data_IF_149071583896
#
_entry.id   IF_149071583896
#
_cell.length_a   1.000
_cell.length_b   1.000
_cell.length_c   1.000
_cell.angle_alpha   90.00
_cell.angle_beta   90.00
_cell.angle_gamma   90.00
#
_symmetry.space_group_name_H-M   'P 1'
#
loop_
_entity.id
_entity.type
_entity.pdbx_description
1 polymer ?
#
# COMPACT_ATOMS: atom_id res chain seq x y z
N UNK A 1 -33.59 -155.60 -46.04
CA UNK A 1 -33.08 -154.51 -46.56
C UNK A 1 -32.10 -154.62 -47.58
N UNK A 2 -32.03 -154.08 -49.06
CA UNK A 2 -30.75 -154.40 -49.88
C UNK A 2 -29.58 -153.06 -49.34
N UNK A 3 -28.56 -153.89 -49.95
CA UNK A 3 -27.32 -153.02 -49.45
C UNK A 3 -26.32 -151.26 -49.99
N UNK A 4 -27.77 -151.35 -51.35
CA UNK A 4 -27.62 -149.99 -51.60
C UNK A 4 -28.44 -148.97 -50.91
N UNK A 5 -29.15 -149.06 -50.11
CA UNK A 5 -29.79 -147.98 -49.32
C UNK A 5 -29.12 -147.79 -47.88
N UNK A 6 -28.19 -149.30 -47.65
CA UNK A 6 -27.00 -149.02 -46.06
C UNK A 6 -25.97 -147.69 -47.02
N UNK A 7 -25.79 -148.06 -48.39
CA UNK A 7 -24.75 -147.14 -48.94
C UNK A 7 -24.77 -145.46 -49.13
N UNK A 8 -26.01 -145.46 -49.40
CA UNK A 8 -26.47 -144.50 -49.18
C UNK A 8 -26.99 -143.54 -47.97
N UNK A 9 -27.21 -143.77 -47.17
CA UNK A 9 -27.56 -143.59 -45.84
C UNK A 9 -25.75 -143.44 -45.66
N UNK A 10 -24.98 -144.34 -45.34
CA UNK A 10 -23.46 -143.95 -45.49
C UNK A 10 -22.97 -142.85 -46.14
N UNK A 11 -23.19 -142.69 -47.06
CA UNK A 11 -22.76 -141.56 -48.12
C UNK A 11 -23.22 -140.53 -47.55
N UNK A 12 -25.05 -140.12 -47.14
CA UNK A 12 -25.57 -138.68 -46.59
C UNK A 12 -24.85 -138.81 -45.30
N UNK A 13 -24.55 -139.55 -44.51
CA UNK A 13 -24.15 -139.76 -43.08
C UNK A 13 -22.76 -139.06 -43.32
N UNK A 14 -21.87 -139.46 -44.00
CA UNK A 14 -20.25 -138.53 -44.39
C UNK A 14 -20.54 -137.48 -45.08
N UNK A 15 -21.32 -136.90 -46.01
CA UNK A 15 -21.59 -135.80 -46.78
C UNK A 15 -22.29 -134.77 -45.62
N UNK A 16 -23.61 -135.09 -44.45
CA UNK A 16 -23.56 -134.77 -43.14
C UNK A 16 -22.57 -134.38 -42.60
N UNK A 17 -21.46 -135.06 -42.23
CA UNK A 17 -20.64 -134.89 -41.07
C UNK A 17 -19.37 -134.12 -41.93
N UNK A 18 -19.23 -133.86 -43.50
CA UNK A 18 -18.66 -133.01 -43.62
C UNK A 18 -19.21 -131.33 -43.79
N UNK A 19 -20.29 -131.62 -44.40
CA UNK A 19 -21.10 -130.28 -43.97
C UNK A 19 -21.07 -129.81 -42.35
N UNK A 20 -21.66 -130.63 -41.26
CA UNK A 20 -21.21 -130.06 -40.14
C UNK A 20 -19.87 -129.67 -39.20
N UNK A 21 -18.88 -130.30 -40.27
CA UNK A 21 -17.76 -129.97 -39.86
C UNK A 21 -17.28 -128.87 -40.36
N UNK A 22 -17.68 -128.39 -41.75
CA UNK A 22 -17.88 -127.31 -42.28
C UNK A 22 -18.26 -125.90 -41.48
N UNK A 23 -19.54 -126.04 -41.02
CA UNK A 23 -20.20 -125.22 -40.34
C UNK A 23 -20.00 -125.00 -38.72
N UNK A 24 -19.11 -126.17 -38.18
CA UNK A 24 -18.61 -126.28 -36.96
C UNK A 24 -16.90 -125.30 -36.81
N UNK A 25 -15.88 -125.41 -38.24
CA UNK A 25 -15.06 -125.03 -38.36
C UNK A 25 -15.60 -123.39 -38.66
N UNK A 26 -16.06 -122.73 -39.78
CA UNK A 26 -16.72 -121.76 -40.02
C UNK A 26 -16.85 -120.93 -38.92
N UNK A 27 -18.14 -121.26 -37.55
CA UNK A 27 -18.57 -120.77 -36.26
C UNK A 27 -17.14 -120.70 -35.38
N UNK A 28 -16.18 -121.75 -35.50
CA UNK A 28 -15.04 -121.49 -34.93
C UNK A 28 -14.09 -120.11 -35.37
N UNK A 29 -14.08 -119.90 -36.71
CA UNK A 29 -13.12 -119.09 -36.95
C UNK A 29 -13.51 -117.88 -37.05
N UNK A 30 -15.31 -117.58 -37.47
CA UNK A 30 -15.95 -116.58 -36.50
C UNK A 30 -15.60 -115.79 -35.29
N UNK A 31 -15.97 -116.87 -33.92
CA UNK A 31 -15.52 -116.64 -32.97
C UNK A 31 -14.51 -116.38 -32.70
N UNK A 32 -13.07 -116.82 -33.32
CA UNK A 32 -11.80 -116.29 -32.84
C UNK A 32 -11.49 -114.67 -33.74
N UNK A 33 -12.24 -114.59 -34.61
CA UNK A 33 -12.07 -113.64 -35.53
C UNK A 33 -12.71 -111.93 -34.47
N UNK A 34 -13.72 -112.23 -34.06
CA UNK A 34 -14.69 -111.88 -33.18
C UNK A 34 -13.78 -111.26 -31.80
N UNK A 35 -12.71 -112.30 -31.46
CA UNK A 35 -12.10 -112.27 -30.14
C UNK A 35 -10.86 -111.63 -30.38
N UNK A 36 -10.06 -111.36 -32.04
CA UNK A 36 -8.89 -111.09 -32.15
C UNK A 36 -9.65 -109.06 -32.09
N UNK A 37 -10.88 -109.16 -32.88
CA UNK A 37 -11.50 -107.74 -33.00
C UNK A 37 -11.83 -107.35 -31.59
N UNK A 38 -12.56 -107.74 -30.81
CA UNK A 38 -12.67 -107.22 -29.47
C UNK A 38 -11.67 -106.98 -28.74
N UNK A 39 -10.72 -107.57 -28.53
CA UNK A 39 -9.04 -107.49 -28.20
C UNK A 39 -8.40 -106.24 -28.57
N UNK A 40 -8.29 -105.86 -30.14
CA UNK A 40 -7.82 -104.91 -30.87
C UNK A 40 -8.71 -103.66 -29.80
N UNK A 41 -10.05 -103.59 -30.34
CA UNK A 41 -11.16 -102.30 -29.60
C UNK A 41 -10.95 -102.41 -28.09
N UNK A 42 -10.32 -103.41 -27.27
CA UNK A 42 -10.36 -103.05 -25.98
C UNK A 42 -9.14 -102.56 -25.83
N UNK A 43 -8.16 -102.83 -26.76
CA UNK A 43 -6.53 -102.10 -26.18
C UNK A 43 -6.56 -100.31 -27.22
N UNK A 44 -7.14 -100.32 -27.93
CA UNK A 44 -7.82 -98.38 -28.21
C UNK A 44 -8.52 -97.95 -27.21
N UNK A 45 -9.78 -98.49 -26.81
CA UNK A 45 -10.58 -97.91 -25.82
C UNK A 45 -9.90 -97.70 -24.39
N UNK A 46 -8.96 -98.53 -24.10
CA UNK A 46 -8.13 -98.45 -23.04
C UNK A 46 -6.75 -96.82 -22.94
N UNK A 47 -6.44 -97.50 -24.22
CA UNK A 47 -5.26 -96.18 -24.68
C UNK A 47 -6.22 -94.89 -24.87
N UNK A 48 -7.48 -95.17 -25.68
CA UNK A 48 -7.89 -93.81 -25.27
C UNK A 48 -8.42 -93.18 -23.92
N UNK A 49 -8.47 -94.01 -23.09
CA UNK A 49 -9.21 -93.37 -21.62
C UNK A 49 -8.00 -93.15 -21.10
N UNK A 50 -6.69 -94.03 -20.96
CA UNK A 50 -5.70 -93.25 -20.76
C UNK A 50 -5.12 -91.67 -20.86
N UNK A 51 -5.69 -91.40 -22.20
CA UNK A 51 -5.04 -90.31 -22.80
C UNK A 51 -6.31 -89.05 -22.35
N UNK A 52 -7.22 -89.59 -21.99
CA UNK A 52 -8.66 -88.67 -21.37
C UNK A 52 -8.20 -88.29 -20.16
N UNK A 53 -7.58 -89.44 -19.54
CA UNK A 53 -7.19 -88.99 -17.82
C UNK A 53 -5.87 -87.57 -17.83
N UNK A 54 -5.15 -88.39 -18.82
CA UNK A 54 -3.68 -87.59 -18.96
C UNK A 54 -4.17 -86.11 -19.38
N UNK A 55 -5.32 -85.71 -20.21
CA UNK A 55 -5.77 -84.16 -20.46
C UNK A 55 -6.61 -83.83 -19.59
N UNK A 56 -7.29 -84.43 -18.85
CA UNK A 56 -7.71 -84.06 -17.10
C UNK A 56 -7.17 -83.51 -16.49
N UNK A 57 -5.90 -84.11 -16.35
CA UNK A 57 -5.10 -83.70 -15.18
C UNK A 57 -4.63 -82.51 -15.74
N UNK A 58 -4.20 -82.14 -17.00
CA UNK A 58 -3.91 -80.98 -17.82
C UNK A 58 -4.91 -80.09 -17.81
N UNK A 59 -6.19 -80.14 -17.89
CA UNK A 59 -7.28 -79.36 -17.89
C UNK A 59 -6.97 -79.08 -16.34
N UNK A 60 -7.04 -79.70 -15.11
CA UNK A 60 -6.92 -79.19 -14.13
C UNK A 60 -6.00 -78.40 -13.85
N UNK A 61 -4.55 -78.46 -13.98
CA UNK A 61 -3.10 -77.85 -13.56
C UNK A 61 -3.39 -76.63 -14.43
N UNK A 62 -4.04 -76.43 -15.87
CA UNK A 62 -4.53 -75.34 -16.47
C UNK A 62 -5.35 -74.52 -15.70
N UNK A 63 -6.74 -75.07 -15.06
CA UNK A 63 -7.70 -74.21 -14.22
C UNK A 63 -7.02 -73.74 -12.87
N UNK A 64 -5.95 -74.48 -12.34
CA UNK A 64 -5.44 -73.75 -11.14
C UNK A 64 -4.87 -72.64 -11.58
N UNK A 65 -3.49 -72.59 -12.38
CA UNK A 65 -2.92 -71.67 -13.51
C UNK A 65 -3.49 -70.16 -13.76
N UNK A 66 -4.89 -70.64 -14.27
CA UNK A 66 -5.63 -69.38 -14.45
C UNK A 66 -6.36 -68.53 -13.13
N UNK A 67 -6.98 -69.38 -12.57
CA UNK A 67 -7.19 -68.97 -11.60
C UNK A 67 -6.17 -67.99 -10.44
N UNK A 68 -5.14 -68.73 -10.21
CA UNK A 68 -3.85 -67.80 -9.67
C UNK A 68 -2.95 -66.45 -10.57
N UNK A 69 -3.71 -66.55 -12.39
CA UNK A 69 -3.31 -65.44 -12.83
C UNK A 69 -4.62 -64.10 -13.01
N UNK A 70 -5.87 -64.37 -12.28
CA UNK A 70 -6.95 -63.89 -11.94
C UNK A 70 -6.53 -62.74 -10.79
N UNK A 71 -6.23 -63.64 -9.84
CA UNK A 71 -5.78 -63.06 -8.53
C UNK A 71 -5.15 -62.18 -8.59
N UNK A 72 -4.03 -62.45 -9.52
CA UNK A 72 -2.88 -61.32 -9.28
C UNK A 72 -3.13 -60.24 -10.27
N UNK A 73 -3.94 -60.41 -11.17
CA UNK A 73 -4.37 -59.22 -11.99
C UNK A 73 -6.11 -58.66 -10.91
N UNK A 74 -6.24 -58.97 -10.42
CA UNK A 74 -7.34 -58.40 -9.27
C UNK A 74 -6.32 -57.65 -8.51
N UNK A 75 -5.36 -58.41 -7.53
CA UNK A 75 -4.02 -57.30 -7.17
C UNK A 75 -3.53 -56.15 -7.94
N UNK A 76 -3.39 -56.53 -8.88
CA UNK A 76 -2.65 -55.33 -9.45
C UNK A 76 -4.06 -53.96 -10.02
N UNK A 77 -4.82 -54.33 -10.26
CA UNK A 77 -6.01 -53.75 -10.51
C UNK A 77 -6.09 -52.89 -9.30
N UNK A 78 -6.17 -53.12 -8.26
CA UNK A 78 -6.48 -52.51 -6.91
C UNK A 78 -5.31 -51.79 -6.80
N UNK A 79 -4.07 -52.27 -7.18
CA UNK A 79 -2.42 -51.37 -6.39
C UNK A 79 -2.77 -50.37 -7.72
N UNK A 80 -2.94 -50.76 -8.88
CA UNK A 80 -3.47 -49.31 -9.76
C UNK A 80 -3.84 -48.43 -9.65
N UNK A 81 -5.25 -49.10 -9.49
CA UNK A 81 -6.42 -47.81 -8.74
C UNK A 81 -5.66 -46.76 -7.03
N UNK A 82 -4.96 -47.53 -6.51
CA UNK A 82 -4.50 -47.09 -5.27
C UNK A 82 -3.19 -45.84 -5.90
N UNK A 83 -2.55 -46.30 -6.78
CA UNK A 83 -1.54 -45.29 -6.65
C UNK A 83 -1.86 -44.31 -7.69
N UNK A 84 -3.14 -44.55 -9.24
CA UNK A 84 -3.75 -43.19 -9.49
C UNK A 84 -4.33 -41.96 -8.54
N UNK A 85 -4.58 -42.55 -7.71
CA UNK A 85 -5.60 -41.92 -6.46
C UNK A 85 -4.03 -40.96 -5.94
N UNK A 86 -2.92 -41.48 -5.18
CA UNK A 86 -1.71 -40.90 -4.59
C UNK A 86 -1.64 -39.85 -5.66
N UNK A 87 -0.97 -40.23 -7.15
CA UNK A 87 -0.58 -39.34 -7.92
C UNK A 87 -1.77 -38.12 -8.46
N UNK A 88 -3.15 -38.17 -8.45
CA UNK A 88 -4.07 -37.49 -8.65
C UNK A 88 -3.97 -36.36 -7.27
N UNK A 89 -3.51 -36.85 -6.13
CA UNK A 89 -3.52 -36.22 -5.36
C UNK A 89 -2.20 -34.91 -5.00
N UNK A 90 -0.73 -36.00 -5.43
CA UNK A 90 -0.07 -35.36 -5.92
C UNK A 90 -0.14 -33.83 -6.38
N UNK A 91 -0.78 -34.59 -7.79
CA UNK A 91 -0.73 -33.14 -9.02
C UNK A 91 -1.54 -32.07 -7.64
N UNK A 92 -2.78 -32.26 -7.63
CA UNK A 92 -3.08 -31.44 -6.72
C UNK A 92 -2.50 -30.61 -5.86
N UNK A 93 -1.72 -31.46 -4.92
CA UNK A 93 -0.92 -30.46 -4.23
C UNK A 93 0.67 -29.58 -5.01
N UNK A 94 0.94 -29.92 -5.76
CA UNK A 94 2.22 -29.43 -7.09
C UNK A 94 1.33 -28.06 -7.55
N UNK A 95 0.14 -28.24 -7.86
CA UNK A 95 -1.00 -27.44 -8.42
C UNK A 95 -1.09 -26.02 -7.20
N UNK A 96 -0.97 -26.24 -6.15
CA UNK A 96 -0.94 -25.48 -5.14
C UNK A 96 0.11 -24.79 -5.16
N UNK A 97 0.87 -25.38 -4.99
CA UNK A 97 2.65 -25.07 -4.46
C UNK A 97 2.97 -24.14 -5.50
N UNK A 98 2.61 -23.67 -6.80
CA UNK A 98 2.92 -23.54 -8.00
C UNK A 98 2.18 -22.24 -7.37
N UNK A 99 1.10 -22.24 -7.43
CA UNK A 99 0.10 -21.09 -7.87
C UNK A 99 0.69 -20.33 -6.24
N UNK A 100 1.38 -20.45 -4.79
CA UNK A 100 1.32 -20.73 -3.84
C UNK A 100 3.18 -19.33 -4.06
N UNK A 101 3.94 -19.91 -4.65
CA UNK A 101 4.97 -19.61 -5.18
C UNK A 101 4.86 -18.31 -5.90
N UNK A 102 4.50 -18.28 -7.22
CA UNK A 102 4.14 -17.32 -7.77
C UNK A 102 3.01 -16.10 -7.05
N UNK A 103 2.60 -16.36 -5.70
CA UNK A 103 1.87 -15.28 -5.66
C UNK A 103 3.25 -14.64 -4.52
N UNK A 104 3.80 -15.54 -3.72
CA UNK A 104 5.14 -15.13 -3.39
C UNK A 104 5.71 -14.18 -3.83
N UNK A 105 6.25 -14.60 -5.64
CA UNK A 105 7.50 -14.03 -6.59
C UNK A 105 6.59 -12.61 -6.34
N UNK A 106 5.07 -12.44 -6.67
CA UNK A 106 4.72 -11.42 -7.10
C UNK A 106 4.62 -10.52 -6.19
N UNK A 107 4.74 -10.87 -4.51
CA UNK A 107 4.59 -10.13 -3.56
C UNK A 107 6.27 -9.49 -3.30
N UNK A 108 7.01 -10.45 -3.50
CA UNK A 108 8.79 -10.01 -3.82
C UNK A 108 8.89 -8.64 -4.82
N UNK A 109 8.64 -8.83 -5.87
CA UNK A 109 8.50 -8.12 -6.84
C UNK A 109 7.59 -6.68 -6.16
N UNK A 110 6.68 -6.38 -5.53
CA UNK A 110 6.38 -5.38 -4.83
C UNK A 110 7.13 -4.61 -3.97
N UNK A 111 7.55 -5.50 -2.82
CA UNK A 111 8.62 -5.12 -2.21
C UNK A 111 9.68 -4.63 -2.82
N UNK A 112 10.59 -5.22 -3.70
CA UNK A 112 11.53 -4.31 -4.52
C UNK A 112 11.41 -3.12 -4.95
N UNK A 113 10.24 -3.48 -5.78
CA UNK A 113 9.71 -2.11 -6.14
C UNK A 113 9.40 -1.07 -5.06
N UNK A 114 9.00 -0.93 -4.22
CA UNK A 114 9.12 -0.72 -3.11
C UNK A 114 10.60 0.18 -2.44
N UNK A 115 11.06 -0.87 -2.56
CA UNK A 115 13.06 -0.44 -2.19
C UNK A 115 13.47 0.59 -3.05
N UNK A 116 13.41 0.09 -4.00
CA UNK A 116 14.01 0.64 -5.14
C UNK A 116 13.55 2.46 -5.04
N UNK A 117 11.76 2.43 -5.12
CA UNK A 117 10.91 3.91 -4.47
C UNK A 117 11.75 4.50 -3.44
N UNK A 118 11.83 4.04 -2.26
CA UNK A 118 12.37 4.34 -0.81
C UNK A 118 14.10 4.61 -0.79
N UNK A 119 15.06 4.45 -1.75
CA UNK A 119 15.89 4.43 -2.10
C UNK A 119 16.89 5.98 -2.86
N UNK A 120 15.81 5.86 -3.92
CA UNK A 120 15.59 7.59 -4.75
C UNK A 120 15.12 8.36 -3.85
N UNK A 121 14.06 8.48 -2.59
CA UNK A 121 13.38 9.39 -2.35
C UNK A 121 15.08 9.48 -1.19
N UNK A 122 15.42 8.52 -0.65
CA UNK A 122 16.91 9.47 0.17
C UNK A 122 17.87 9.79 -0.55
N UNK A 123 18.15 9.54 -1.51
CA UNK A 123 19.17 9.64 -2.45
C UNK A 123 18.66 11.48 -2.81
N UNK A 124 17.19 11.77 -3.20
CA UNK A 124 16.42 12.97 -2.79
C UNK A 124 16.52 14.05 -1.76
N UNK A 125 16.50 13.34 -0.65
CA UNK A 125 16.87 14.24 0.38
C UNK A 125 18.07 14.32 0.78
N UNK A 126 19.10 13.31 0.74
CA UNK A 126 20.67 13.80 1.01
C UNK A 126 20.64 15.09 0.14
N UNK A 127 20.42 14.93 -1.09
CA UNK A 127 20.81 16.24 -2.04
C UNK A 127 20.21 17.34 -1.48
N UNK A 128 18.89 17.22 -1.34
CA UNK A 128 18.44 18.74 -0.57
C UNK A 128 18.69 19.06 0.72
N UNK A 129 19.62 17.98 1.76
CA UNK A 129 20.34 18.30 2.84
C UNK A 129 21.45 18.69 2.39
N UNK A 130 22.07 18.56 1.34
CA UNK A 130 23.59 19.10 1.57
C UNK A 130 23.42 20.79 0.81
N UNK A 131 22.03 20.35 -0.21
CA UNK A 131 22.03 22.09 -0.58
C UNK A 131 21.70 23.32 0.73
N UNK A 132 20.80 22.83 1.79
CA UNK A 132 20.50 23.13 2.74
C UNK A 132 21.58 23.88 3.52
N UNK A 133 22.97 22.51 4.00
CA UNK A 133 24.08 22.93 4.37
C UNK A 133 25.07 24.12 4.16
N UNK A 134 25.07 23.83 2.73
CA UNK A 134 25.74 24.96 1.47
C UNK A 134 25.07 26.00 2.21
N UNK A 135 23.71 26.18 1.68
CA UNK A 135 22.84 27.53 2.03
C UNK A 135 23.33 28.15 3.58
N UNK A 136 23.17 27.08 4.64
CA UNK A 136 23.42 28.02 6.34
C UNK A 136 25.02 28.38 6.30
N UNK A 137 26.32 27.46 5.50
CA UNK A 137 27.62 28.23 5.63
C UNK A 137 27.13 29.47 4.73
N UNK A 138 26.89 29.61 3.77
CA UNK A 138 26.61 31.19 3.28
C UNK A 138 26.28 32.05 3.99
N UNK A 139 25.15 31.73 4.88
CA UNK A 139 24.31 32.53 5.31
C UNK A 139 25.08 32.63 6.76
N UNK A 140 26.22 31.83 7.77
CA UNK A 140 26.39 32.40 8.66
C UNK A 140 27.69 33.46 7.80
N UNK A 141 28.03 33.35 6.81
CA UNK A 141 28.92 33.83 6.14
C UNK A 141 28.62 35.43 6.07
N UNK A 142 27.50 35.95 5.58
CA UNK A 142 27.06 36.85 5.12
C UNK A 142 26.10 37.56 6.36
N UNK A 143 26.38 36.71 7.38
CA UNK A 143 25.98 37.27 9.05
C UNK A 143 27.14 37.95 9.93
N UNK A 144 28.48 37.10 9.29
CA UNK A 144 29.75 37.77 9.93
C UNK A 144 30.30 39.13 9.05
N UNK A 145 29.94 38.84 7.95
CA UNK A 145 29.90 39.98 7.15
C UNK A 145 29.22 40.98 7.83
N UNK A 146 27.97 40.90 8.14
CA UNK A 146 27.12 42.17 8.38
C UNK A 146 27.52 42.77 9.93
N UNK A 147 27.91 41.77 11.01
CA UNK A 147 28.14 41.65 12.10
C UNK A 147 29.83 42.99 12.08
N UNK A 148 30.44 42.59 11.10
CA UNK A 148 31.70 43.40 10.92
C UNK A 148 31.43 45.11 10.66
N UNK A 149 29.97 45.45 9.79
CA UNK A 149 30.11 46.23 9.21
C UNK A 149 29.23 47.36 10.18
N UNK A 150 28.51 46.83 10.83
CA UNK A 150 27.60 47.45 11.80
C UNK A 150 28.53 47.56 13.07
N UNK A 151 29.72 46.85 13.29
CA UNK A 151 30.63 47.20 14.55
C UNK A 151 31.38 48.63 14.13
N UNK A 152 32.13 48.67 12.13
CA UNK A 152 32.65 49.63 11.62
C UNK A 152 31.47 50.91 11.69
N UNK A 153 30.24 50.82 11.43
CA UNK A 153 29.42 51.86 11.53
C UNK A 153 29.48 52.48 12.87
N UNK A 154 29.19 51.19 13.90
CA UNK A 154 29.01 52.00 15.38
C UNK A 154 30.50 52.82 15.81
N UNK A 155 31.69 52.67 15.38
CA UNK A 155 32.86 53.08 15.48
C UNK A 155 32.99 54.45 14.75
N UNK A 156 32.38 54.51 13.89
CA UNK A 156 32.18 55.91 12.68
C UNK A 156 31.15 56.99 13.14
N UNK A 157 30.05 56.27 13.83
CA UNK A 157 28.99 57.34 14.42
C UNK A 157 29.67 57.40 16.25
N UNK A 158 30.40 56.85 16.49
CA UNK A 158 31.11 57.31 18.20
C UNK A 158 32.04 58.08 17.96
N UNK A 159 32.79 58.34 16.09
CA UNK A 159 33.92 59.01 16.01
C UNK A 159 32.95 60.94 15.27
N UNK A 160 32.19 60.36 14.46
CA UNK A 160 31.45 61.42 14.21
C UNK A 160 30.29 62.30 15.78
N UNK A 161 29.73 61.50 16.71
CA UNK A 161 29.41 62.30 18.10
C UNK A 161 30.27 62.80 18.42
N UNK A 162 31.75 62.72 18.81
CA UNK A 162 32.82 63.01 19.77
C UNK A 162 33.20 64.45 19.07
N UNK A 163 33.02 64.47 17.56
CA UNK A 163 33.21 66.20 16.51
C UNK A 163 32.27 66.75 17.06
N UNK A 164 30.65 66.15 16.43
CA UNK A 164 30.02 67.04 16.96
C UNK A 164 30.00 67.63 18.11
N UNK A 165 30.30 67.10 19.24
CA UNK A 165 30.43 67.35 20.47
C UNK A 165 31.47 68.29 21.15
N UNK A 166 32.52 68.42 19.61
CA UNK A 166 33.38 69.18 19.99
C UNK A 166 33.34 70.71 19.14
N UNK A 167 32.56 70.20 17.89
CA UNK A 167 31.89 71.55 17.41
C UNK A 167 30.97 72.11 18.21
N UNK A 168 30.28 71.23 19.07
CA UNK A 168 29.16 72.02 19.56
C UNK A 168 29.69 72.76 20.82
N UNK A 169 30.97 72.62 21.00
CA UNK A 169 31.30 73.65 22.04
C UNK A 169 32.11 74.43 21.32
N UNK A 170 32.52 74.36 20.44
CA UNK A 170 32.81 75.36 19.45
C UNK A 170 32.08 76.59 19.30
N UNK A 171 31.05 75.94 18.58
CA UNK A 171 30.03 77.09 18.25
C UNK A 171 29.57 77.99 19.53
N UNK A 172 29.53 77.13 21.20
CA UNK A 172 29.09 77.62 22.12
C UNK A 172 30.13 78.80 22.20
N UNK A 173 31.26 78.50 22.35
CA UNK A 173 32.08 79.38 22.47
C UNK A 173 32.20 80.69 21.44
N UNK A 174 31.78 80.51 20.22
CA UNK A 174 31.68 81.38 18.81
C UNK A 174 30.23 82.72 19.66
N UNK A 175 29.19 81.65 19.79
CA UNK A 175 27.96 81.97 20.22
C UNK A 175 27.97 83.09 21.22
N UNK A 176 28.58 82.98 22.40
CA UNK A 176 29.33 83.95 23.68
C UNK A 176 29.74 84.79 23.16
N UNK A 177 31.21 84.41 22.39
CA UNK A 177 31.72 85.71 21.44
C UNK A 177 30.76 86.64 20.68
N UNK A 178 29.67 86.19 20.22
CA UNK A 178 28.69 86.80 19.39
C UNK A 178 27.54 87.81 20.36
N UNK A 179 27.50 87.22 21.54
CA UNK A 179 26.62 87.68 22.40
C UNK A 179 27.25 88.90 23.43
N UNK A 180 28.42 88.66 23.41
CA UNK A 180 29.00 89.92 23.51
C UNK A 180 29.81 90.84 22.86
N UNK A 181 28.83 90.64 21.28
CA UNK A 181 29.03 91.84 19.77
C UNK A 181 28.27 92.12 19.90
N UNK A 182 26.47 91.71 20.01
CA UNK A 182 25.45 92.11 19.98
C UNK A 182 24.43 92.22 20.85
N UNK A 183 24.04 92.52 21.55
CA UNK A 183 22.89 92.50 22.45
C UNK A 183 21.40 92.36 21.90
N UNK A 184 20.47 91.85 21.95
CA UNK A 184 19.16 91.45 21.54
C UNK A 184 19.33 90.63 20.06
N UNK A 185 18.26 89.50 19.71
CA UNK A 185 17.23 89.24 20.57
C UNK A 185 16.42 88.51 19.70
N UNK A 186 16.82 87.15 19.35
CA UNK A 186 15.16 86.22 18.50
C UNK A 186 15.73 85.04 18.60
N UNK A 187 14.78 84.56 18.96
CA UNK A 187 13.54 83.30 18.34
C UNK A 187 12.29 82.60 19.44
N UNK A 188 11.34 83.21 19.27
CA UNK A 188 10.14 82.10 20.22
C UNK A 188 9.27 82.29 18.79
N UNK A 189 8.84 80.70 18.60
CA UNK A 189 7.78 80.66 17.34
C UNK A 189 7.45 79.11 17.11
N UNK A 190 6.22 78.82 17.87
CA UNK A 190 4.92 77.68 17.36
C UNK A 190 4.96 76.44 18.19
N UNK A 191 3.83 76.41 18.20
CA UNK A 191 3.32 74.96 18.75
C UNK A 191 3.19 73.90 18.16
N UNK A 192 3.77 72.65 18.38
CA UNK A 192 3.99 71.69 17.83
C UNK A 192 2.25 70.75 17.33
N UNK A 193 2.06 71.13 16.22
CA UNK A 193 1.19 69.63 16.25
C UNK A 193 1.78 68.56 15.84
N UNK A 194 1.60 67.74 16.17
CA UNK A 194 1.88 66.42 15.92
C UNK A 194 2.14 65.74 14.36
N UNK A 195 3.72 65.45 14.41
CA UNK A 195 4.23 65.08 13.38
C UNK A 195 3.32 63.93 12.65
N UNK A 196 3.31 63.63 11.71
CA UNK A 196 2.46 62.22 11.02
C UNK A 196 3.24 61.21 11.30
N UNK A 197 2.73 59.96 11.48
CA UNK A 197 3.69 58.87 11.61
C UNK A 197 4.64 58.75 10.65
N UNK A 198 5.86 58.03 10.81
CA UNK A 198 6.93 57.47 9.74
C UNK A 198 6.47 57.09 8.48
N UNK A 199 6.99 57.47 7.62
CA UNK A 199 6.28 56.78 6.53
C UNK A 199 6.10 55.39 5.80
N UNK A 200 7.46 54.74 6.96
CA UNK A 200 7.48 53.23 7.00
C UNK A 200 6.58 53.03 7.79
N UNK A 201 5.72 53.08 9.37
CA UNK A 201 4.78 53.03 9.60
C UNK A 201 3.40 52.85 8.78
N UNK A 202 2.96 54.39 7.86
CA UNK A 202 2.02 53.79 7.43
C UNK A 202 2.01 52.73 6.24
N UNK A 203 3.50 52.85 5.59
CA UNK A 203 3.47 51.52 4.40
C UNK A 203 3.30 50.19 4.93
N UNK A 204 3.73 49.97 5.78
CA UNK A 204 2.89 48.86 6.94
C UNK A 204 1.52 48.84 7.34
N UNK A 205 1.10 49.81 7.48
CA UNK A 205 -0.72 49.73 7.98
C UNK A 205 -1.19 49.46 6.43
N UNK A 206 -0.77 50.44 5.60
CA UNK A 206 -1.76 49.85 3.98
C UNK A 206 -1.07 48.61 3.75
N UNK A 207 -0.26 47.89 3.42
CA UNK A 207 0.52 46.22 3.30
C UNK A 207 -0.27 45.63 4.34
N UNK A 208 -0.89 45.47 5.66
CA UNK A 208 -1.28 44.55 6.03
C UNK A 208 -3.05 44.92 6.29
N UNK A 209 -3.26 46.18 5.65
CA UNK A 209 -4.75 46.30 5.47
C UNK A 209 -5.42 45.54 4.22
N UNK A 210 -4.20 45.98 3.09
CA UNK A 210 -4.46 45.64 1.65
C UNK A 210 -4.70 43.77 2.01
N UNK A 211 -3.99 43.32 3.15
CA UNK A 211 -3.71 41.59 3.09
C UNK A 211 -5.05 41.06 3.80
N UNK A 212 -5.67 41.93 4.65
CA UNK A 212 -6.96 41.33 5.35
C UNK A 212 -8.29 41.81 4.54
N UNK A 213 -7.85 42.75 3.48
CA UNK A 213 -9.11 43.09 2.62
C UNK A 213 -8.85 41.71 1.46
N UNK A 214 -8.11 41.60 1.03
CA UNK A 214 -7.57 40.42 -0.09
C UNK A 214 -8.34 38.94 0.65
N UNK A 215 -7.88 38.72 1.94
CA UNK A 215 -8.48 37.47 2.70
C UNK A 215 -10.17 37.69 2.87
N UNK A 216 -10.69 38.73 3.25
CA UNK A 216 -12.15 38.97 3.24
C UNK A 216 -12.78 38.51 1.61
N UNK A 217 -12.32 39.23 0.73
CA UNK A 217 -12.67 39.07 -1.34
C UNK A 217 -12.52 37.60 -1.21
N UNK A 218 -11.55 36.94 -0.66
CA UNK A 218 -11.52 35.78 -1.27
C UNK A 218 -12.42 34.87 -0.39
N UNK A 219 -12.80 34.64 0.97
CA UNK A 219 -13.58 34.78 1.62
C UNK A 219 -15.58 34.57 0.77
N UNK A 220 -15.63 36.08 0.46
CA UNK A 220 -16.83 36.23 0.00
C UNK A 220 -16.63 35.62 -1.26
N UNK A 221 -15.83 35.35 -2.34
CA UNK A 221 -15.91 34.71 -3.94
C UNK A 221 -16.36 33.44 -3.41
N UNK A 222 -15.37 32.57 -2.44
CA UNK A 222 -16.02 31.27 -1.91
C UNK A 222 -17.31 31.10 -1.37
N UNK A 223 -17.84 31.31 -0.52
CA UNK A 223 -18.75 31.54 0.53
C UNK A 223 -19.69 32.90 0.49
N UNK A 224 -20.55 33.31 -0.49
CA UNK A 224 -21.13 35.07 -0.80
C UNK A 224 -22.10 34.58 0.29
N UNK A 225 -22.81 33.83 0.63
CA UNK A 225 -23.96 33.90 1.66
C UNK A 225 -23.43 33.46 3.16
N UNK A 226 -22.01 33.55 3.61
CA UNK A 226 -21.68 32.84 4.97
C UNK A 226 -20.69 34.38 5.07
N UNK A 227 -20.49 35.32 4.14
CA UNK A 227 -19.76 36.81 4.31
C UNK A 227 -20.38 37.69 5.03
N UNK A 228 -19.90 38.16 6.42
CA UNK A 228 -20.09 39.32 7.04
C UNK A 228 -19.15 40.11 7.16
N UNK A 229 -19.08 41.72 6.78
CA UNK A 229 -18.24 42.33 6.76
C UNK A 229 -17.78 43.00 7.82
N UNK A 230 -17.93 42.38 9.05
CA UNK A 230 -17.12 42.66 10.39
C UNK A 230 -16.32 41.22 11.16
N UNK A 231 -16.17 40.29 10.19
CA UNK A 231 -15.17 39.19 10.53
C UNK A 231 -13.93 39.20 9.59
N UNK A 232 -13.03 39.16 10.67
CA UNK A 232 -11.67 38.77 9.75
C UNK A 232 -11.10 36.94 10.25
N UNK A 233 -11.68 37.03 8.24
CA UNK A 233 -11.18 35.84 7.65
C UNK A 233 -10.19 36.00 7.40
N UNK A 234 -9.75 34.53 7.34
CA UNK A 234 -8.56 34.22 6.90
C UNK A 234 -8.69 33.07 6.40
N UNK A 235 -7.56 32.17 5.28
CA UNK A 235 -7.34 31.42 4.24
C UNK A 235 -7.31 30.32 5.04
N UNK A 236 -7.06 29.50 6.01
CA UNK A 236 -7.36 28.97 7.02
C UNK A 236 -8.97 29.28 7.46
N UNK A 237 -9.42 29.84 7.32
CA UNK A 237 -11.28 29.65 8.03
C UNK A 237 -11.69 29.33 6.76
N UNK A 238 -11.66 29.67 5.19
CA UNK A 238 -11.82 29.05 3.91
C UNK A 238 -11.60 27.79 3.96
N UNK A 239 -10.69 27.09 4.10
CA UNK A 239 -10.42 25.54 4.27
C UNK A 239 -11.05 24.83 5.43
N UNK A 240 -11.51 25.13 6.54
CA UNK A 240 -12.16 24.95 8.11
C UNK A 240 -13.37 24.89 7.18
N UNK A 241 -14.02 26.23 6.87
CA UNK A 241 -15.06 26.15 6.43
C UNK A 241 -15.68 25.12 5.22
N UNK A 242 -15.21 25.05 4.38
CA UNK A 242 -14.80 23.73 3.15
C UNK A 242 -14.89 22.15 3.55
N UNK A 243 -14.41 21.72 4.86
CA UNK A 243 -14.33 20.90 5.48
C UNK A 243 -15.51 20.74 6.08
N UNK A 244 -15.96 21.67 6.96
CA UNK A 244 -17.44 21.77 7.36
C UNK A 244 -18.70 21.51 6.61
N UNK A 245 -18.68 22.52 5.59
CA UNK A 245 -19.68 22.58 4.73
C UNK A 245 -19.44 22.29 3.10
N UNK A 246 -19.13 20.96 3.32
CA UNK A 246 -18.99 20.31 1.70
C UNK A 246 -19.52 20.54 0.40
N UNK A 247 -19.77 21.81 0.34
CA UNK A 247 -20.78 22.34 -1.20
C UNK A 247 -19.72 22.03 -2.69
N UNK A 248 -20.12 21.07 -3.63
CA UNK A 248 -19.58 21.10 -4.68
C UNK A 248 -19.24 22.50 -5.73
N UNK A 249 -19.83 23.20 -4.96
CA UNK A 249 -19.73 24.84 -5.76
C UNK A 249 -18.98 25.01 -4.77
N UNK A 250 -18.78 25.53 -3.72
CA UNK A 250 -17.77 25.97 -2.60
C UNK A 250 -16.42 25.50 -3.46
N UNK A 251 -15.91 24.26 -3.64
CA UNK A 251 -14.94 23.74 -3.82
C UNK A 251 -14.50 24.19 -5.27
N UNK A 252 -15.58 23.78 -6.42
CA UNK A 252 -15.38 24.88 -7.25
C UNK A 252 -14.62 26.26 -7.55
N UNK A 253 -15.34 26.81 -6.81
CA UNK A 253 -15.03 28.33 -6.63
C UNK A 253 -13.44 28.73 -5.80
N UNK A 254 -13.45 27.89 -5.17
CA UNK A 254 -12.30 27.18 -4.51
C UNK A 254 -10.95 27.57 -5.18
N UNK A 255 -11.21 26.06 -5.97
CA UNK A 255 -10.14 25.98 -6.77
C UNK A 255 -10.30 26.99 -8.83
N UNK A 256 -11.22 27.40 -8.52
CA UNK A 256 -11.24 28.37 -9.95
C UNK A 256 -10.78 29.54 -9.59
N UNK A 257 -10.73 30.30 -8.12
CA UNK A 257 -9.87 31.09 -7.38
C UNK A 257 -8.43 31.06 -7.16
N UNK A 258 -8.23 29.83 -7.00
CA UNK A 258 -6.46 29.28 -6.68
C UNK A 258 -6.61 29.60 -8.10
N UNK A 259 -6.75 29.00 -8.91
CA UNK A 259 -5.88 29.27 -10.52
C UNK A 259 -5.93 30.67 -11.25
N UNK A 260 -7.15 31.08 -10.86
CA UNK A 260 -7.23 32.37 -11.29
C UNK A 260 -5.88 33.76 -10.65
N UNK A 261 -5.93 33.86 -9.64
CA UNK A 261 -4.88 33.84 -8.54
C UNK A 261 -3.43 33.47 -8.70
N UNK A 262 -3.23 32.47 -9.50
CA UNK A 262 -1.99 31.58 -9.21
C UNK A 262 -1.33 31.48 -7.74
N UNK A 263 -2.61 31.22 -6.53
CA UNK A 263 -2.45 30.72 -5.54
C UNK A 263 -1.31 30.15 -4.99
N UNK A 264 -0.12 30.10 -4.47
CA UNK A 264 1.08 29.57 -4.05
C UNK A 264 0.81 29.47 -2.16
N UNK A 265 1.29 28.64 -1.50
CA UNK A 265 1.33 28.55 -0.17
C UNK A 265 2.60 30.12 0.25
N UNK A 266 3.75 30.09 -0.44
CA UNK A 266 4.06 31.50 -0.03
C UNK A 266 3.92 32.56 0.19
N UNK A 267 2.16 33.06 -0.52
CA UNK A 267 1.60 33.79 -0.49
C UNK A 267 0.31 34.30 0.83
N UNK A 268 0.16 33.38 1.13
CA UNK A 268 -0.44 33.20 2.73
C UNK A 268 0.77 33.52 3.84
N UNK A 269 1.40 32.94 3.87
CA UNK A 269 2.82 33.31 4.76
C UNK A 269 3.45 34.89 4.49
N UNK A 270 3.28 35.09 3.47
CA UNK A 270 3.47 36.71 3.07
C UNK A 270 2.54 37.41 3.80
N UNK A 271 1.22 37.07 3.60
CA UNK A 271 -0.34 37.80 4.31
C UNK A 271 -0.40 37.82 5.52
N UNK A 272 0.54 36.65 6.40
CA UNK A 272 0.26 36.59 7.65
C UNK A 272 1.38 37.48 8.00
N UNK A 273 2.90 37.75 7.61
CA UNK A 273 3.84 38.42 8.03
C UNK A 273 3.35 39.58 7.70
N UNK A 274 2.61 40.48 7.22
CA UNK A 274 2.01 41.97 6.38
C UNK A 274 1.36 42.31 7.83
N UNK A 275 0.23 40.60 7.73
CA UNK A 275 -0.84 41.12 9.44
C UNK A 275 0.09 41.13 10.71
N UNK A 276 0.81 40.48 11.15
CA UNK A 276 2.12 40.84 11.87
C UNK A 276 2.54 41.95 12.15
N UNK A 277 3.73 42.28 11.41
CA UNK A 277 4.06 43.58 11.08
C UNK A 277 3.19 44.63 11.22
N UNK A 278 1.64 44.71 10.68
CA UNK A 278 0.89 45.75 10.94
C UNK A 278 0.22 46.04 12.45
N UNK A 279 0.25 44.71 12.84
CA UNK A 279 -0.66 44.81 13.86
C UNK A 279 0.74 45.04 15.50
N UNK A 280 2.48 44.54 15.09
CA UNK A 280 3.53 44.84 15.67
C UNK A 280 3.69 46.32 15.68
N UNK A 281 3.31 46.78 14.42
CA UNK A 281 3.69 48.73 14.71
C UNK A 281 2.09 49.72 14.80
N UNK A 282 0.76 48.96 14.67
CA UNK A 282 -0.31 49.46 14.88
C UNK A 282 -0.33 49.44 16.13
N UNK A 283 0.31 48.84 17.40
CA UNK A 283 -0.18 48.22 19.28
C UNK A 283 1.19 48.54 19.88
N UNK A 284 1.36 48.91 20.65
CA UNK A 284 2.06 48.91 21.64
C UNK A 284 2.69 48.11 22.19
N UNK A 285 4.24 47.83 22.21
CA UNK A 285 4.09 46.60 23.26
C UNK A 285 3.66 46.69 24.43
N UNK A 286 2.88 45.59 24.07
CA UNK A 286 1.92 45.69 25.87
C UNK A 286 2.69 44.89 26.86
N UNK A 287 2.21 45.68 28.32
CA UNK A 287 3.13 45.29 29.66
C UNK A 287 1.71 44.96 30.46
N UNK A 288 2.22 44.46 31.23
CA UNK A 288 1.05 43.89 32.38
C UNK A 288 0.61 45.62 32.88
N UNK A 289 1.00 46.34 33.37
CA UNK A 289 0.35 47.64 33.76
C UNK A 289 -0.44 48.48 32.99
N UNK A 290 0.12 48.55 31.42
CA UNK A 290 -0.64 48.70 30.75
C UNK A 290 -1.91 48.11 30.59
N UNK A 291 -2.19 46.78 30.46
CA UNK A 291 -3.03 46.13 30.92
C UNK A 291 -4.33 46.30 31.74
N UNK A 292 -3.49 46.49 33.08
CA UNK A 292 -4.50 46.34 34.00
C UNK A 292 -5.27 47.96 33.75
N UNK A 293 -4.62 49.08 33.46
CA UNK A 293 -4.80 50.24 33.23
C UNK A 293 -5.96 50.20 32.32
N UNK A 294 -6.07 49.73 31.07
CA UNK A 294 -6.63 49.15 29.90
C UNK A 294 -8.19 48.66 30.84
N UNK A 295 -8.03 48.08 31.75
CA UNK A 295 -9.18 47.09 32.45
C UNK A 295 -10.37 48.01 33.37
N UNK A 296 -9.03 49.11 33.43
CA UNK A 296 -9.75 50.20 34.74
C UNK A 296 -10.96 50.59 33.57
N UNK A 297 -10.14 51.43 32.80
CA UNK A 297 -10.72 52.41 31.40
C UNK A 297 -12.00 51.54 30.77
N UNK A 298 -11.94 50.23 30.52
CA UNK A 298 -13.43 49.79 30.20
C UNK A 298 -14.28 49.68 30.94
N UNK A 299 -14.01 49.21 32.70
CA UNK A 299 -14.59 49.07 33.52
C UNK A 299 -15.46 50.79 33.97
N UNK A 300 -14.41 51.19 33.90
CA UNK A 300 -15.66 52.97 34.02
C UNK A 300 -15.97 53.34 32.98
N UNK A 301 -15.91 52.74 31.92
CA UNK A 301 -16.84 52.70 30.53
C UNK A 301 -18.20 52.26 30.11
N UNK A 302 -18.31 51.04 31.58
CA UNK A 302 -19.22 50.40 31.34
C UNK A 302 -19.23 49.43 30.56
N UNK A 303 -18.17 48.93 29.68
CA UNK A 303 -17.83 48.08 29.12
C UNK A 303 -17.24 46.54 29.22
N UNK A 304 -17.47 46.19 30.51
CA UNK A 304 -16.92 45.15 30.97
C UNK A 304 -18.62 44.12 31.11
N UNK A 305 -18.89 43.66 29.97
CA UNK A 305 -20.25 43.03 30.33
C UNK A 305 -20.14 41.64 29.93
N UNK A 306 -21.27 40.57 30.38
CA UNK A 306 -21.26 39.36 30.21
C UNK A 306 -20.01 38.47 30.08
N UNK A 307 -19.18 38.24 28.93
CA UNK A 307 -18.25 37.08 28.52
C UNK A 307 -16.40 37.89 29.19
N UNK A 308 -16.88 39.56 29.11
CA UNK A 308 -15.65 39.92 29.39
C UNK A 308 -15.62 41.11 30.97
N UNK A 309 -15.91 40.20 31.84
CA UNK A 309 -15.61 40.41 33.22
C UNK A 309 -14.12 40.88 33.66
N UNK A 310 -14.11 41.98 34.84
CA UNK A 310 -12.86 42.51 34.87
C UNK A 310 -12.29 41.06 35.81
N UNK A 311 -13.00 39.99 37.06
CA UNK A 311 -11.89 39.38 36.86
C UNK A 311 -11.64 38.23 36.34
N UNK A 312 -12.43 38.07 34.75
CA UNK A 312 -11.95 37.12 34.02
C UNK A 312 -10.57 37.81 33.40
N UNK A 313 -10.85 38.97 32.90
CA UNK A 313 -9.43 39.63 32.23
C UNK A 313 -8.38 39.87 33.50
N UNK A 314 -8.36 40.30 34.65
CA UNK A 314 -7.58 39.90 35.05
C UNK A 314 -6.76 38.82 35.48
N UNK A 315 -7.65 37.39 35.25
CA UNK A 315 -7.24 36.55 35.42
C UNK A 315 -6.37 35.84 33.86
N UNK A 316 -6.56 36.14 32.64
CA UNK A 316 -5.95 36.76 31.25
C UNK A 316 -4.81 37.14 31.82
N UNK A 317 -4.78 38.12 32.16
CA UNK A 317 -3.40 38.89 32.15
C UNK A 317 -2.39 38.22 33.17
N UNK A 318 -2.50 37.27 34.34
CA UNK A 318 -2.16 36.73 35.05
C UNK A 318 -1.94 35.71 34.36
N UNK A 319 -2.29 34.90 33.79
CA UNK A 319 -2.00 33.44 32.59
C UNK A 319 -0.60 34.22 31.50
N UNK A 320 -1.00 35.36 31.01
CA UNK A 320 0.18 36.33 30.12
C UNK A 320 1.59 36.53 30.72
N UNK A 321 1.33 37.26 32.25
CA UNK A 321 2.80 37.15 32.54
C UNK A 321 3.25 35.80 33.13
N UNK A 322 2.57 34.66 32.88
CA UNK A 322 3.19 33.90 33.23
C UNK A 322 4.24 32.76 32.48
N UNK A 323 4.02 33.00 30.99
CA UNK A 323 4.04 32.11 29.87
C UNK A 323 5.05 33.35 28.74
#
# INVERSE_FOLDING_TARGET
MSEDHLRQIENRGRTATAFFGLVETSQAERERLNEIIISQHSGEIDSLKEKIEEKNEEILRLHKAIKVLEDKNKKLDIALKTRNEEVAKLKTRITKLEAEKKGLEDKLRNVEGKLDRMEKEVEELDKAKQVQEEENVNLKECLAIMSGEVESVKQELVSTRNENQNLKKEVRDLGQKLVTFFPTGFKEGLPMLTPPPPPELQASLFLGELSRQLQAKMYKYVFPQLYTPIVGYKVKTIRRDLKRLPTEEANQRWSELQKKLNWDETYEEAIKLLQENRNANAHPKITGKLLREAVEVLGEKGNLKGWLTRERLDVLISMWEQI
#
